data_IF_759799903264
#
_entry.id   IF_759799903264
#
_cell.length_a   1.000
_cell.length_b   1.000
_cell.length_c   1.000
_cell.angle_alpha   90.00
_cell.angle_beta   90.00
_cell.angle_gamma   90.00
#
_symmetry.space_group_name_H-M   'P 1'
#
loop_
_entity.id
_entity.type
_entity.pdbx_description
1 polymer ?
#
# COMPACT_ATOMS: atom_id res chain seq x y z
N UNK A 1 -11.87 -6.55 -1.00
CA UNK A 1 -11.99 -7.19 -1.85
C UNK A 1 -10.44 -7.71 -2.75
N UNK A 2 -9.71 -8.66 -2.85
CA UNK A 2 -8.72 -9.24 -2.70
C UNK A 2 -8.57 -10.40 -4.31
N UNK A 3 -7.87 -10.31 -4.90
CA UNK A 3 -7.38 -11.14 -5.70
C UNK A 3 -6.23 -11.90 -6.57
N UNK A 4 -5.70 -13.16 -5.63
CA UNK A 4 -4.38 -13.36 -5.41
C UNK A 4 -4.40 -14.71 -6.63
N UNK A 5 -3.34 -14.31 -7.86
CA UNK A 5 -2.92 -15.02 -8.89
C UNK A 5 -1.60 -15.78 -8.39
N UNK A 6 -1.31 -16.72 -8.05
CA UNK A 6 -0.26 -17.89 -7.65
C UNK A 6 -0.06 -18.66 -7.96
N UNK A 7 1.18 -19.71 -8.33
CA UNK A 7 1.35 -20.91 -9.11
C UNK A 7 1.61 -22.06 -7.32
N UNK A 8 0.64 -23.21 -7.88
CA UNK A 8 0.87 -24.10 -6.99
C UNK A 8 1.97 -25.27 -7.42
N UNK A 9 2.81 -25.84 -6.73
CA UNK A 9 3.91 -26.91 -7.27
C UNK A 9 3.43 -28.38 -7.16
N UNK A 10 2.28 -28.39 -6.17
CA UNK A 10 1.52 -30.00 -6.38
C UNK A 10 0.37 -29.37 -6.44
N UNK A 11 -0.63 -30.48 -6.27
CA UNK A 11 -2.36 -30.70 -5.42
C UNK A 11 -2.25 -30.48 -4.51
N UNK A 12 -3.40 -29.61 -4.24
CA UNK A 12 -3.01 -29.25 -2.65
C UNK A 12 -4.96 -28.81 -2.55
N UNK A 13 -5.04 -29.33 -0.98
CA UNK A 13 -6.49 -29.06 -0.70
C UNK A 13 -6.50 -27.83 0.01
N UNK A 14 -5.22 -26.99 0.44
CA UNK A 14 -5.13 -25.74 1.28
C UNK A 14 -4.32 -24.93 0.61
N UNK A 15 -4.71 -23.85 1.24
CA UNK A 15 -3.59 -22.39 1.15
C UNK A 15 -3.68 -21.69 2.37
N UNK A 16 -2.62 -21.32 2.49
CA UNK A 16 -2.02 -20.83 4.02
C UNK A 16 -1.29 -19.23 3.81
N UNK A 17 -2.25 -18.20 3.80
CA UNK A 17 -1.22 -16.66 3.91
C UNK A 17 -1.44 -16.51 5.33
N UNK A 18 -0.50 -15.43 5.73
CA UNK A 18 -0.47 -14.51 7.18
C UNK A 18 -1.73 -13.66 6.58
N UNK A 19 -2.03 -13.55 7.44
CA UNK A 19 -3.58 -12.34 8.40
C UNK A 19 -3.54 -12.51 9.66
N UNK A 20 -3.75 -11.09 10.00
CA UNK A 20 -4.17 -10.40 11.28
C UNK A 20 -5.06 -9.52 11.82
N UNK A 21 -6.38 -9.67 12.38
CA UNK A 21 -7.28 -8.62 12.81
C UNK A 21 -7.98 -8.74 11.51
N UNK A 22 -8.37 -9.37 10.62
CA UNK A 22 -8.93 -9.72 9.35
C UNK A 22 -9.75 -10.38 9.32
N UNK A 23 -11.19 -9.98 8.82
CA UNK A 23 -12.47 -10.87 9.39
C UNK A 23 -13.08 -11.25 7.93
N UNK A 24 -12.60 -12.64 7.75
CA UNK A 24 -13.25 -13.17 6.44
C UNK A 24 -14.67 -13.42 5.69
N UNK A 25 -15.17 -12.52 4.53
CA UNK A 25 -16.68 -12.68 4.10
C UNK A 25 -16.79 -13.99 3.28
N UNK A 26 -16.23 -13.88 2.31
CA UNK A 26 -15.78 -15.44 1.28
C UNK A 26 -14.38 -15.62 1.43
N UNK A 27 -13.68 -16.89 0.67
CA UNK A 27 -12.86 -17.11 0.02
C UNK A 27 -13.18 -17.97 -0.96
N UNK A 28 -12.82 -17.90 -1.92
CA UNK A 28 -13.22 -19.25 -3.41
C UNK A 28 -11.50 -19.22 -4.24
N UNK A 29 -11.81 -20.30 -5.23
CA UNK A 29 -10.98 -20.31 -6.47
C UNK A 29 -11.46 -21.29 -7.02
N UNK A 30 -12.03 -20.97 -8.39
CA UNK A 30 -12.84 -20.89 -9.14
C UNK A 30 -14.47 -20.83 -8.85
N UNK A 31 -14.80 -21.91 -9.19
CA UNK A 31 -16.65 -22.17 -8.56
C UNK A 31 -16.50 -22.72 -6.73
N UNK A 32 -15.15 -23.20 -5.68
CA UNK A 32 -15.27 -23.64 -4.81
C UNK A 32 -14.81 -22.63 -4.01
N UNK A 33 -15.59 -22.63 -2.69
CA UNK A 33 -15.88 -21.94 -1.36
C UNK A 33 -15.06 -22.84 -0.79
N UNK A 34 -13.72 -22.05 0.02
CA UNK A 34 -12.89 -22.37 1.35
C UNK A 34 -13.69 -22.47 2.42
N UNK A 35 -12.97 -22.78 3.49
CA UNK A 35 -13.42 -23.18 4.74
C UNK A 35 -12.45 -22.39 5.30
N UNK A 36 -12.32 -21.42 6.32
CA UNK A 36 -11.23 -20.47 6.82
C UNK A 36 -10.95 -21.24 8.10
N UNK A 37 -9.87 -21.34 8.35
CA UNK A 37 -9.52 -21.41 9.96
C UNK A 37 -8.12 -20.31 9.97
N UNK A 38 -8.30 -20.09 11.35
CA UNK A 38 -7.49 -18.81 11.93
C UNK A 38 -6.52 -19.46 12.50
N UNK A 39 -5.47 -19.09 12.38
CA UNK A 39 -4.33 -19.23 14.08
C UNK A 39 -3.73 -17.76 13.85
N UNK A 40 -4.41 -17.37 15.73
CA UNK A 40 -3.83 -16.33 15.99
C UNK A 40 -2.34 -15.71 16.25
N UNK A 41 -1.94 -16.97 16.87
CA UNK A 41 -0.43 -16.97 17.08
C UNK A 41 0.32 -16.94 16.21
N UNK A 42 -0.06 -17.64 15.11
CA UNK A 42 0.41 -17.09 14.02
C UNK A 42 0.77 -16.46 12.88
N UNK A 43 -0.68 -15.60 13.45
CA UNK A 43 -1.45 -14.01 12.43
C UNK A 43 -1.38 -15.27 10.81
N UNK A 44 -1.75 -16.45 10.65
CA UNK A 44 -1.82 -17.33 9.47
C UNK A 44 -3.90 -17.69 9.63
N UNK A 45 -4.33 -17.58 8.20
CA UNK A 45 -5.36 -18.51 7.81
C UNK A 45 -4.94 -19.38 6.73
N UNK A 46 -5.78 -20.54 7.02
CA UNK A 46 -5.53 -21.52 6.01
C UNK A 46 -6.98 -21.65 5.61
N UNK A 47 -6.75 -21.57 4.21
CA UNK A 47 -8.35 -22.11 3.03
C UNK A 47 -8.16 -23.60 2.74
N UNK A 48 -9.19 -24.26 3.53
CA UNK A 48 -8.90 -25.62 2.44
C UNK A 48 -10.96 -25.43 1.93
N UNK A 49 -10.49 -26.25 0.70
CA UNK A 49 -11.33 -27.02 -0.32
C UNK A 49 -11.75 -27.66 -0.33
N UNK A 50 -12.94 -27.99 -0.44
CA UNK A 50 -13.50 -29.19 -1.03
C UNK A 50 -13.44 -30.46 -2.06
N UNK A 51 -12.95 -29.82 -2.36
CA UNK A 51 -11.61 -30.57 -3.42
C UNK A 51 -10.36 -29.76 -4.28
N UNK A 52 -9.11 -31.01 -3.70
CA UNK A 52 -8.13 -30.51 -4.62
C UNK A 52 -7.66 -29.64 -5.77
N UNK A 53 -7.09 -28.24 -5.69
CA UNK A 53 -6.62 -27.72 -6.30
C UNK A 53 -5.23 -28.19 -7.28
N UNK A 54 -5.49 -28.25 -8.67
CA UNK A 54 -4.54 -29.13 -9.44
C UNK A 54 -3.04 -27.94 -9.29
N UNK A 55 -1.96 -28.82 -9.83
CA UNK A 55 -0.79 -27.53 -9.92
C UNK A 55 -1.00 -26.82 -11.04
N UNK A 56 0.19 -25.76 -10.84
CA UNK A 56 0.07 -24.99 -11.90
C UNK A 56 -0.71 -23.60 -10.86
N UNK A 57 -1.05 -22.79 -11.75
CA UNK A 57 -1.85 -21.54 -11.48
C UNK A 57 -3.48 -21.40 -11.35
N UNK A 58 -3.23 -20.92 -9.84
CA UNK A 58 -4.62 -21.00 -9.35
C UNK A 58 -4.77 -19.67 -8.95
N UNK A 59 -6.11 -18.99 -8.74
CA UNK A 59 -6.44 -18.00 -8.27
C UNK A 59 -7.33 -17.99 -7.55
N UNK A 60 -7.01 -16.72 -6.45
CA UNK A 60 -8.13 -16.63 -5.00
C UNK A 60 -8.92 -15.21 -5.49
N UNK A 61 -9.66 -15.21 -4.66
CA UNK A 61 -10.72 -14.33 -4.79
C UNK A 61 -11.13 -14.34 -3.12
N UNK A 62 -10.87 -13.86 -2.66
CA UNK A 62 -11.35 -12.85 -1.26
C UNK A 62 -11.78 -11.64 -0.78
N UNK A 63 -13.35 -12.28 -0.05
CA UNK A 63 -13.65 -10.60 0.45
C UNK A 63 -13.19 -10.48 1.69
N UNK A 64 -13.24 -9.72 2.72
CA UNK A 64 -12.75 -9.46 4.08
C UNK A 64 -13.32 -8.33 4.37
N UNK A 65 -13.03 -7.87 5.56
CA UNK A 65 -13.25 -6.50 6.66
C UNK A 65 -11.69 -6.71 7.31
N UNK A 66 -11.41 -5.47 7.33
CA UNK A 66 -10.33 -5.39 8.92
C UNK A 66 -10.86 -4.15 9.55
N UNK A 67 -9.41 -4.20 10.56
CA UNK A 67 -9.99 -3.06 11.62
C UNK A 67 -8.94 -2.05 11.21
N UNK A 68 -9.67 -0.35 11.01
CA UNK A 68 -8.56 0.84 10.61
C UNK A 68 -8.23 0.91 12.52
N UNK A 69 -6.71 0.51 12.28
CA UNK A 69 -6.03 0.38 13.83
C UNK A 69 -6.08 1.74 14.70
N UNK A 70 -5.50 2.31 15.24
CA UNK A 70 -4.30 3.59 15.88
C UNK A 70 -3.08 3.15 16.82
N UNK A 71 -2.73 1.87 15.96
CA UNK A 71 -1.30 1.44 16.63
C UNK A 71 0.26 1.75 16.03
N UNK A 72 0.03 2.75 14.58
CA UNK A 72 1.02 3.11 14.25
C UNK A 72 1.55 2.21 13.05
N UNK A 73 0.83 0.87 13.18
CA UNK A 73 1.10 -0.25 12.13
C UNK A 73 -0.19 -1.01 11.12
N UNK A 74 0.33 -1.26 10.29
CA UNK A 74 -0.84 -2.30 9.54
C UNK A 74 -1.42 -1.05 8.48
N UNK A 75 -2.67 -1.13 8.45
CA UNK A 75 -3.17 0.05 7.66
C UNK A 75 -4.19 0.70 8.72
N UNK A 76 -4.07 2.13 9.03
CA UNK A 76 -4.07 2.64 10.51
C UNK A 76 -4.22 4.17 10.16
N UNK A 77 -4.96 4.11 11.45
CA UNK A 77 -5.91 6.15 11.85
C UNK A 77 -3.99 6.91 12.17
N UNK A 78 -4.18 7.87 11.22
CA UNK A 78 -3.17 8.77 11.60
C UNK A 78 -4.05 10.21 11.60
N UNK A 79 -4.03 10.45 13.13
CA UNK A 79 -4.65 11.29 13.82
C UNK A 79 -3.84 12.83 14.08
N UNK A 80 -5.31 13.77 13.45
CA UNK A 80 -4.44 15.47 13.57
C UNK A 80 -5.89 16.32 14.55
N UNK A 81 -5.84 16.74 15.11
CA UNK A 81 -6.59 18.33 15.47
C UNK A 81 -7.90 18.06 14.92
N UNK A 82 -7.90 18.45 13.55
CA UNK A 82 -8.58 18.92 12.37
C UNK A 82 -9.30 17.22 11.64
N UNK A 83 -8.68 16.47 11.62
CA UNK A 83 -9.26 14.97 10.51
C UNK A 83 -8.37 14.07 10.76
N UNK A 84 -8.79 12.63 11.03
CA UNK A 84 -8.18 11.54 10.46
C UNK A 84 -7.50 11.27 9.10
N UNK A 85 -6.48 10.43 9.03
CA UNK A 85 -5.99 10.04 7.75
C UNK A 85 -6.04 8.89 7.95
N UNK A 86 -6.35 7.56 6.81
CA UNK A 86 -5.98 6.39 6.44
C UNK A 86 -4.69 6.35 5.82
N UNK A 87 -3.23 5.88 6.91
CA UNK A 87 -2.00 5.40 6.43
C UNK A 87 -1.57 3.86 6.24
N UNK A 88 -0.60 3.17 6.00
CA UNK A 88 0.06 2.25 6.04
C UNK A 88 1.24 2.73 6.13
N UNK A 89 1.71 1.84 7.46
CA UNK A 89 3.30 0.97 7.66
C UNK A 89 3.36 -0.46 7.60
N UNK A 90 3.53 -0.72 6.72
CA UNK A 90 4.13 -2.42 6.83
C UNK A 90 5.06 -3.05 7.47
N UNK A 91 6.40 -2.48 7.23
CA UNK A 91 7.60 -3.14 7.80
C UNK A 91 7.71 -3.49 8.85
N UNK A 92 7.91 -4.75 9.79
CA UNK A 92 8.45 -5.61 8.92
C UNK A 92 7.61 -6.41 8.39
N UNK A 93 6.17 -7.32 9.26
CA UNK A 93 5.40 -7.73 8.68
C UNK A 93 3.64 -6.96 8.88
N UNK A 94 3.37 -5.92 8.65
CA UNK A 94 2.31 -5.71 9.32
C UNK A 94 1.45 -5.32 8.06
N UNK A 95 2.11 -5.82 6.68
CA UNK A 95 1.02 -6.07 5.57
C UNK A 95 -0.29 -7.00 6.05
N UNK A 96 0.07 -8.22 6.27
CA UNK A 96 -0.78 -9.31 6.66
C UNK A 96 -2.32 -8.41 7.66
N UNK A 97 -1.79 -7.08 8.45
CA UNK A 97 -3.05 -6.54 8.94
C UNK A 97 -4.02 -5.90 8.08
N UNK A 98 -3.91 -5.60 6.79
CA UNK A 98 -4.09 -4.60 5.84
C UNK A 98 -5.31 -5.63 4.54
N UNK A 99 -3.96 -6.91 4.34
CA UNK A 99 -4.59 -7.63 3.63
C UNK A 99 -3.93 -8.77 3.77
N UNK A 100 -4.34 -10.14 3.45
CA UNK A 100 -3.97 -11.64 3.13
C UNK A 100 -3.17 -11.44 2.43
N UNK A 101 -1.37 -11.89 2.63
CA UNK A 101 -0.37 -12.18 1.95
C UNK A 101 0.39 -13.41 2.25
N UNK A 102 1.37 -13.61 0.97
CA UNK A 102 2.31 -14.25 1.46
C UNK A 102 3.41 -12.88 2.44
N UNK A 103 3.01 -12.57 3.58
CA UNK A 103 3.99 -11.62 4.32
C UNK A 103 5.44 -12.09 4.39
N UNK A 104 6.16 -12.48 3.42
CA UNK A 104 7.22 -12.40 3.68
C UNK A 104 8.39 -11.54 2.37
N UNK A 105 9.93 -10.76 2.23
CA UNK A 105 10.13 -10.26 1.53
C UNK A 105 10.78 -11.15 0.51
N UNK A 106 10.61 -11.99 0.45
CA UNK A 106 11.30 -13.16 -0.67
C UNK A 106 10.21 -13.28 -1.35
N UNK A 107 9.13 -13.59 -1.30
CA UNK A 107 8.11 -13.93 -1.95
C UNK A 107 7.06 -13.10 -2.35
N UNK A 108 7.46 -11.90 -3.51
CA UNK A 108 7.48 -10.66 -4.20
C UNK A 108 5.85 -11.05 -5.17
N UNK A 109 5.31 -10.01 -5.39
CA UNK A 109 3.90 -9.59 -6.46
C UNK A 109 4.46 -8.56 -7.29
N UNK A 110 3.23 -8.40 -8.04
CA UNK A 110 2.83 -7.19 -8.59
C UNK A 110 1.79 -6.82 -7.96
N UNK A 111 1.39 -5.73 -7.55
CA UNK A 111 0.00 -4.87 -6.88
C UNK A 111 -0.55 -4.13 -8.04
N UNK A 112 -2.21 -4.56 -8.15
CA UNK A 112 -2.86 -3.72 -8.73
C UNK A 112 -3.81 -3.12 -7.98
N UNK A 113 -3.75 -1.90 -7.75
CA UNK A 113 -4.30 -1.27 -6.41
C UNK A 113 -5.33 -0.44 -6.95
N UNK A 114 -6.74 -0.81 -6.22
CA UNK A 114 -7.85 0.50 -7.03
C UNK A 114 -8.46 1.07 -5.27
N UNK A 115 -8.72 2.24 -4.86
CA UNK A 115 -8.85 2.86 -3.82
C UNK A 115 -10.41 3.39 -4.13
N UNK A 116 -11.01 3.19 -2.79
CA UNK A 116 -12.66 4.03 -2.90
C UNK A 116 -13.05 4.56 -1.56
N UNK A 117 -12.70 6.05 -2.32
CA UNK A 117 -12.41 7.07 -1.01
C UNK A 117 -13.81 8.35 -1.38
N UNK A 118 -13.69 9.12 0.13
CA UNK A 118 -14.55 10.02 -0.01
C UNK A 118 -14.19 10.97 -1.24
N UNK A 119 -15.37 11.98 -1.95
CA UNK A 119 -14.74 13.25 -2.57
C UNK A 119 -14.56 13.83 -1.85
N UNK A 120 -13.07 14.39 -2.52
CA UNK A 120 -12.65 15.32 -1.84
C UNK A 120 -11.10 15.10 -0.83
N UNK A 121 -11.35 13.92 -0.64
CA UNK A 121 -9.87 13.27 -0.36
C UNK A 121 -9.02 12.72 -1.20
N UNK A 122 -7.83 12.66 -1.20
CA UNK A 122 -6.64 12.18 -1.96
C UNK A 122 -6.69 10.83 -1.29
N UNK A 123 -6.39 10.34 -2.22
CA UNK A 123 -5.58 9.04 -1.78
C UNK A 123 -3.88 8.65 -3.19
N UNK A 124 -2.99 7.63 -2.30
CA UNK A 124 -1.52 7.97 -2.75
C UNK A 124 -1.17 6.67 -2.39
N UNK A 125 -0.50 6.24 -3.74
CA UNK A 125 0.26 5.13 -3.24
C UNK A 125 1.07 4.65 -4.03
N UNK A 126 1.55 2.91 -4.71
CA UNK A 126 2.88 3.13 -4.89
C UNK A 126 3.42 4.29 -6.57
N UNK A 127 2.24 4.04 -7.57
CA UNK A 127 2.36 4.40 -8.54
C UNK A 127 1.28 5.48 -9.13
N UNK A 128 0.99 6.09 -9.90
CA UNK A 128 0.25 7.05 -10.36
C UNK A 128 -1.11 6.22 -10.31
N UNK A 129 -2.11 7.30 -10.10
CA UNK A 129 -3.47 7.37 -10.67
C UNK A 129 -3.49 6.97 -12.48
N UNK A 130 -4.34 6.10 -12.60
CA UNK A 130 -4.52 5.66 -14.14
C UNK A 130 -6.11 5.72 -14.43
N UNK A 131 -7.17 6.16 -13.55
CA UNK A 131 -7.93 6.42 -13.62
C UNK A 131 -8.53 6.87 -12.21
N UNK A 132 -9.51 7.54 -12.36
CA UNK A 132 -10.80 8.48 -11.18
C UNK A 132 -12.28 8.01 -11.70
N UNK A 133 -13.39 7.52 -11.35
CA UNK A 133 -14.53 7.49 -11.35
C UNK A 133 -15.19 7.90 -10.89
N UNK A 134 -16.63 7.76 -10.38
CA UNK A 134 -17.36 7.82 -9.85
C UNK A 134 -17.71 6.48 -8.99
N UNK A 135 -17.57 6.71 -7.97
CA UNK A 135 -17.29 5.42 -6.93
C UNK A 135 -19.07 4.65 -6.90
N UNK A 136 -19.26 3.22 -6.45
CA UNK A 136 -20.47 2.76 -5.83
C UNK A 136 -21.54 3.20 -5.22
N UNK A 137 -21.18 4.12 -4.42
CA UNK A 137 -21.66 5.12 -3.23
C UNK A 137 -21.88 6.05 -3.81
N UNK A 138 -22.99 6.78 -3.59
CA UNK A 138 -22.28 8.38 -3.95
C UNK A 138 -21.75 9.31 -2.60
N UNK A 139 -20.96 9.83 -3.25
CA UNK A 139 -19.92 10.63 -2.46
C UNK A 139 -18.80 10.36 -2.35
N UNK A 140 -19.12 8.77 -3.21
CA UNK A 140 -17.62 8.16 -3.12
C UNK A 140 -16.48 8.69 -4.98
N UNK A 141 -15.45 8.52 -4.76
CA UNK A 141 -14.92 7.58 -6.57
C UNK A 141 -14.08 6.96 -5.95
N UNK A 142 -13.84 6.22 -7.16
CA UNK A 142 -13.07 4.92 -7.26
C UNK A 142 -11.51 5.40 -8.15
N UNK A 143 -10.31 5.25 -7.45
CA UNK A 143 -9.36 5.58 -8.09
C UNK A 143 -8.30 4.31 -7.99
N UNK A 144 -7.76 4.34 -9.46
CA UNK A 144 -7.32 2.85 -9.99
C UNK A 144 -5.81 3.30 -10.01
N UNK A 145 -4.85 2.97 -9.78
CA UNK A 145 -3.57 3.02 -10.00
C UNK A 145 -2.78 2.19 -10.79
N UNK A 146 -1.66 2.54 -11.62
CA UNK A 146 -0.65 1.56 -12.19
C UNK A 146 0.01 0.25 -11.59
N UNK A 147 0.03 -0.39 -12.39
CA UNK A 147 0.36 -1.72 -11.84
C UNK A 147 1.86 -1.58 -11.05
N UNK A 148 2.25 -1.97 -9.93
CA UNK A 148 3.71 -2.02 -9.46
C UNK A 148 4.71 -2.74 -9.81
N UNK A 149 5.94 -2.53 -10.16
CA UNK A 149 6.67 -3.73 -10.45
C UNK A 149 6.55 -4.41 -9.43
N UNK A 150 7.63 -5.37 -9.73
CA UNK A 150 7.47 -7.24 -8.72
C UNK A 150 8.23 -6.48 -7.04
N UNK A 151 7.43 -6.39 -6.29
CA UNK A 151 8.49 -6.14 -5.10
C UNK A 151 7.32 -6.75 -3.83
N UNK A 152 7.98 -6.81 -2.65
CA UNK A 152 7.80 -7.13 -1.13
C UNK A 152 6.55 -6.40 -1.12
N UNK A 153 5.53 -7.33 -0.19
CA UNK A 153 4.50 -6.47 0.74
C UNK A 153 4.77 -5.46 1.49
N UNK A 154 5.89 -5.62 2.11
CA UNK A 154 6.08 -4.65 3.19
C UNK A 154 6.26 -3.35 2.75
N UNK A 155 6.49 -3.16 1.11
CA UNK A 155 6.69 -1.78 0.25
C UNK A 155 5.37 -1.49 -0.49
N UNK A 156 4.34 -1.96 0.07
CA UNK A 156 3.24 -1.86 -0.29
C UNK A 156 2.61 -0.36 0.73
N UNK A 157 1.73 0.82 -0.05
CA UNK A 157 1.37 2.06 0.66
C UNK A 157 -0.03 2.49 -0.06
N UNK A 158 -0.98 2.66 1.17
CA UNK A 158 -1.81 3.28 1.16
C UNK A 158 -2.10 4.25 1.53
N UNK A 159 -2.66 5.50 1.73
CA UNK A 159 -2.60 7.06 1.66
C UNK A 159 -3.60 7.61 1.61
N UNK A 160 -4.89 7.56 2.63
CA UNK A 160 -5.91 8.34 2.50
C UNK A 160 -6.10 9.77 3.04
N UNK A 161 -6.55 10.97 2.82
CA UNK A 161 -7.27 11.87 3.02
C UNK A 161 -6.76 13.22 2.38
N UNK A 162 -7.00 14.61 2.63
CA UNK A 162 -7.41 15.53 1.82
C UNK A 162 -5.55 16.44 1.73
N UNK A 163 -4.19 15.45 1.73
CA UNK A 163 -3.41 15.59 1.04
C UNK A 163 -3.16 16.86 0.28
N UNK A 164 -2.59 17.60 0.64
CA UNK A 164 -2.25 18.31 -0.69
C UNK A 164 0.18 18.61 -1.08
N UNK A 165 0.63 18.83 -2.29
CA UNK A 165 2.07 18.36 -2.52
C UNK A 165 2.41 19.62 -3.60
N UNK A 166 3.28 20.13 -3.02
CA UNK A 166 4.48 20.64 -3.96
C UNK A 166 4.84 19.52 -5.16
N UNK A 167 5.24 20.16 -6.24
CA UNK A 167 5.95 18.96 -7.18
C UNK A 167 6.98 20.00 -7.75
N UNK A 168 7.96 19.22 -7.94
CA UNK A 168 8.81 19.18 -8.68
C UNK A 168 9.47 17.60 -9.59
N UNK A 169 10.74 17.42 -10.34
CA UNK A 169 11.16 17.00 -11.11
C UNK A 169 12.82 16.44 -11.41
N UNK A 170 12.92 15.63 -11.16
CA UNK A 170 14.03 14.99 -11.95
C UNK A 170 14.33 13.99 -13.18
N UNK A 171 14.71 14.51 -14.00
CA UNK A 171 15.02 14.29 -14.94
C UNK A 171 13.57 13.79 -15.61
N UNK A 172 13.51 12.30 -16.03
CA UNK A 172 11.77 12.61 -16.28
C UNK A 172 10.42 11.96 -15.53
N UNK A 173 11.40 11.87 -14.14
CA UNK A 173 10.55 11.48 -12.91
C UNK A 173 10.13 12.42 -12.20
N UNK A 174 8.79 12.49 -12.17
CA UNK A 174 7.81 13.57 -11.17
C UNK A 174 7.97 13.27 -10.10
N UNK A 175 8.31 14.12 -8.85
CA UNK A 175 8.31 14.03 -7.67
C UNK A 175 7.71 14.84 -7.11
N UNK A 176 7.07 14.57 -6.15
CA UNK A 176 5.51 15.51 -5.17
C UNK A 176 6.39 15.45 -3.30
N UNK A 177 6.35 16.19 -2.94
CA UNK A 177 6.10 16.68 -1.48
C UNK A 177 4.66 16.81 -0.61
N UNK A 178 4.61 16.47 -0.07
CA UNK A 178 3.19 16.04 0.07
C UNK A 178 2.85 16.01 1.81
N UNK A 179 1.78 16.84 2.34
CA UNK A 179 1.47 16.86 3.74
C UNK A 179 0.33 17.27 3.96
N UNK A 180 -0.54 17.42 4.92
CA UNK A 180 -1.59 17.78 5.40
C UNK A 180 -1.52 19.27 4.99
N UNK A 181 -2.61 19.92 4.59
CA UNK A 181 -3.00 21.56 3.81
C UNK A 181 -2.38 21.97 4.48
N UNK A 182 -2.61 22.38 5.92
CA UNK A 182 -1.50 23.53 6.64
C UNK A 182 -0.21 23.96 6.48
N UNK A 183 0.25 22.44 6.18
CA UNK A 183 1.82 22.36 5.98
C UNK A 183 2.41 22.10 4.67
N UNK A 184 2.06 22.35 3.46
CA UNK A 184 2.50 21.68 2.34
C UNK A 184 3.83 22.74 1.60
N UNK A 185 3.72 24.13 2.35
CA UNK A 185 4.76 24.75 1.79
C UNK A 185 5.92 24.17 2.65
N UNK A 186 6.21 23.57 3.25
CA UNK A 186 7.27 23.21 4.48
C UNK A 186 7.87 22.21 3.83
N UNK A 187 6.88 21.33 2.49
CA UNK A 187 7.95 20.53 1.51
C UNK A 187 8.72 20.95 0.56
N UNK A 188 8.92 22.18 0.43
CA UNK A 188 9.59 22.64 -0.70
C UNK A 188 11.07 22.18 -0.76
N UNK A 189 11.43 22.55 0.29
CA UNK A 189 12.91 21.80 0.24
C UNK A 189 13.01 20.77 0.14
N UNK A 190 12.46 19.71 1.17
CA UNK A 190 12.49 18.10 0.74
C UNK A 190 12.41 17.62 -0.89
N UNK A 191 11.34 18.49 -1.56
CA UNK A 191 11.42 18.53 -3.12
C UNK A 191 12.70 19.07 -4.07
N UNK A 192 13.31 19.80 -3.87
CA UNK A 192 13.96 20.54 -4.49
C UNK A 192 15.93 19.73 -4.11
N UNK A 193 15.50 18.98 -2.62
CA UNK A 193 16.29 18.05 -2.33
C UNK A 193 16.56 16.80 -3.31
N UNK A 194 15.39 16.45 -3.02
CA UNK A 194 15.23 14.92 -3.82
C UNK A 194 15.19 15.17 -5.52
N UNK A 195 15.36 16.01 -6.34
CA UNK A 195 15.45 16.43 -7.68
C UNK A 195 17.05 16.05 -7.51
N UNK A 196 17.81 16.76 -6.84
CA UNK A 196 19.11 16.80 -7.21
C UNK A 196 19.47 15.29 -6.55
N UNK A 197 19.04 14.56 -5.51
CA UNK A 197 19.47 13.45 -5.04
C UNK A 197 19.16 12.17 -6.19
N UNK A 198 18.32 12.15 -6.26
CA UNK A 198 17.50 11.51 -7.28
C UNK A 198 18.50 11.28 -8.90
N UNK A 199 18.97 12.84 -9.31
CA UNK A 199 20.06 12.77 -10.42
C UNK A 199 21.16 12.15 -9.92
N UNK A 200 21.69 12.33 -8.99
CA UNK A 200 22.89 11.87 -8.16
C UNK A 200 23.09 10.27 -8.39
N UNK A 201 21.98 9.80 -8.02
CA UNK A 201 21.95 8.40 -7.65
C UNK A 201 21.37 7.49 -9.02
N UNK A 202 21.15 8.16 -10.13
CA UNK A 202 20.79 8.03 -10.97
C UNK A 202 22.25 8.04 -11.76
N UNK A 203 22.87 8.93 -11.74
CA UNK A 203 24.75 8.72 -12.44
C UNK A 203 25.46 7.66 -11.58
N UNK A 204 25.56 8.28 -10.40
CA UNK A 204 26.23 7.37 -9.29
C UNK A 204 26.31 5.40 -9.21
N UNK A 205 24.87 4.89 -9.22
CA UNK A 205 25.21 3.88 -9.48
C UNK A 205 24.89 3.19 -11.00
N UNK A 206 24.36 4.16 -11.58
CA UNK A 206 24.41 4.15 -13.26
C UNK A 206 23.09 3.12 -13.38
N UNK A 207 22.06 3.01 -12.73
CA UNK A 207 21.09 2.54 -12.46
C UNK A 207 20.08 3.61 -12.60
N UNK A 208 19.18 3.69 -13.43
CA UNK A 208 17.47 4.48 -13.46
C UNK A 208 16.96 4.20 -12.34
N UNK A 209 16.28 5.23 -11.55
CA UNK A 209 14.71 4.90 -10.42
C UNK A 209 13.84 4.35 -11.36
N UNK A 210 13.90 3.43 -10.65
CA UNK A 210 12.70 2.22 -11.73
C UNK A 210 11.01 2.35 -11.46
N UNK A 211 10.66 3.78 -10.86
CA UNK A 211 9.29 4.02 -10.40
C UNK A 211 8.62 5.11 -11.46
N UNK A 212 7.91 5.16 -11.69
CA UNK A 212 7.02 6.18 -12.65
C UNK A 212 7.14 7.39 -11.81
N UNK A 213 7.14 7.78 -10.59
CA UNK A 213 6.91 8.77 -9.35
C UNK A 213 7.84 8.56 -8.17
N UNK A 214 7.97 9.97 -7.52
CA UNK A 214 8.26 9.40 -6.60
C UNK A 214 7.80 10.61 -5.66
N UNK A 215 7.11 10.38 -4.63
CA UNK A 215 6.44 10.60 -3.62
C UNK A 215 6.96 11.09 -2.20
N UNK A 216 7.17 12.19 -1.53
CA UNK A 216 7.26 12.05 -0.20
C UNK A 216 6.32 12.39 0.22
N UNK A 217 5.59 11.91 1.71
CA UNK A 217 4.76 12.06 2.33
C UNK A 217 4.96 12.24 3.67
N UNK A 218 4.90 13.85 4.30
CA UNK A 218 4.76 13.69 6.20
C UNK A 218 3.68 13.46 6.41
N UNK A 219 3.82 12.50 6.98
CA UNK A 219 2.37 11.61 7.95
C UNK A 219 2.40 12.57 9.72
N UNK A 220 1.22 12.97 9.94
CA UNK A 220 0.99 13.71 11.22
C UNK A 220 1.13 12.76 12.25
N UNK A 221 1.08 11.90 12.30
CA UNK A 221 1.28 10.57 13.21
C UNK A 221 1.62 9.22 12.68
N UNK A 222 3.13 9.21 12.89
CA UNK A 222 4.05 8.22 12.26
C UNK A 222 5.30 7.67 13.37
N UNK A 223 5.14 6.40 13.40
CA UNK A 223 6.21 6.18 14.68
C UNK A 223 7.92 6.02 14.28
N UNK A 224 7.96 5.46 13.09
CA UNK A 224 9.53 5.62 12.37
C UNK A 224 9.64 6.92 11.67
N UNK A 225 11.20 6.99 11.53
CA UNK A 225 11.75 8.09 10.73
C UNK A 225 11.22 8.51 9.19
N UNK A 226 11.28 7.12 8.41
CA UNK A 226 10.70 7.48 7.45
C UNK A 226 10.75 5.61 6.62
N UNK A 227 9.43 5.54 5.94
CA UNK A 227 9.87 3.86 5.35
C UNK A 227 9.70 4.38 3.56
N UNK A 228 10.48 3.72 3.30
CA UNK A 228 11.18 3.68 1.90
C UNK A 228 9.71 2.86 1.14
N UNK A 229 8.54 2.66 1.27
CA UNK A 229 7.61 2.35 0.61
C UNK A 229 7.99 2.73 -1.11
N UNK A 230 8.16 1.69 -2.30
CA UNK A 230 8.42 1.91 -3.29
C UNK A 230 7.28 3.40 -4.64
N UNK A 231 7.89 3.91 -4.91
CA UNK A 231 7.67 5.40 -5.16
C UNK A 231 6.54 6.22 -4.39
N UNK A 232 6.57 5.75 -3.23
CA UNK A 232 5.65 6.51 -2.05
C UNK A 232 6.42 6.70 -0.50
N UNK A 233 7.89 7.13 -0.48
CA UNK A 233 8.34 7.27 0.94
C UNK A 233 7.56 7.80 1.74
N UNK A 234 7.21 7.57 3.21
CA UNK A 234 6.20 8.29 4.10
C UNK A 234 7.70 8.58 5.25
N UNK A 235 6.95 9.60 5.52
CA UNK A 235 8.10 10.04 6.60
C UNK A 235 7.37 10.75 7.54
N UNK A 236 7.78 10.88 8.90
CA UNK A 236 7.42 11.81 10.30
C UNK A 236 7.79 13.25 9.69
N UNK A 237 6.81 14.08 10.04
CA UNK A 237 6.82 15.22 9.75
C UNK A 237 8.39 16.10 10.17
N UNK A 238 8.52 15.53 11.23
CA UNK A 238 9.66 16.42 11.64
C UNK A 238 11.14 15.69 10.77
N UNK A 239 10.55 15.00 10.08
CA UNK A 239 12.12 14.56 9.43
C UNK A 239 12.13 14.72 8.24
N UNK A 240 11.06 15.75 7.55
CA UNK A 240 10.58 16.05 6.18
C UNK A 240 10.69 17.40 5.54
N UNK A 241 9.60 17.70 6.67
CA UNK A 241 9.00 19.09 7.15
C UNK A 241 10.15 20.32 7.16
N UNK A 242 10.39 21.55 6.55
CA UNK A 242 11.38 22.25 6.86
C UNK A 242 11.15 23.72 6.74
N UNK A 243 10.94 24.62 8.33
CA UNK A 243 10.34 25.81 8.13
C UNK A 243 11.60 27.17 7.59
N UNK A 244 11.48 27.64 6.64
CA UNK A 244 12.40 28.38 6.03
C UNK A 244 12.33 29.72 6.32
#
# INVERSE_FOLDING_TARGET
EETIVLTLDSLSTSITLNAAEIKFLSVKSGSQTATVSLDAEKEQATFTFPQSLPAGKATLSISYTGILNDKLRGFYLSKTAKRNYAVTQFEPTDARRAYPSFDEPALKATYDITLIVDKGDTAISNTQIVSDTPGPIAGKHTLHFATTPKMSTYLVAFLVGDFKCTEGKSDVVPIRGCSTPDKVELTKFAVESAKYILHYYNTYFGIKYPMPKLDMVALPDFEAGAMENFGCITYRETDLLIDS
#
